data_IF_677001404525
#
_entry.id   IF_677001404525
#
_cell.length_a   1.000
_cell.length_b   1.000
_cell.length_c   1.000
_cell.angle_alpha   90.00
_cell.angle_beta   90.00
_cell.angle_gamma   90.00
#
_symmetry.space_group_name_H-M   'P 1'
#
loop_
_entity.id
_entity.type
_entity.pdbx_description
1 polymer ?
#
# COMPACT_ATOMS: atom_id res chain seq x y z
N UNK A 1 -28.85 0.33 -13.89
CA UNK A 1 -27.98 -0.21 -12.93
C UNK A 1 -27.32 1.41 -12.32
N UNK A 2 -26.88 2.06 -11.50
CA UNK A 2 -26.12 3.01 -11.01
C UNK A 2 -24.97 2.30 -11.38
N UNK A 3 -23.85 3.46 -12.23
CA UNK A 3 -22.85 2.86 -12.10
C UNK A 3 -21.88 2.79 -10.43
N UNK A 4 -21.97 1.97 -9.81
CA UNK A 4 -20.72 2.38 -8.35
C UNK A 4 -19.48 2.78 -8.40
N UNK A 5 -19.12 3.78 -7.82
CA UNK A 5 -17.78 4.46 -7.73
C UNK A 5 -16.87 3.44 -6.96
N UNK A 6 -15.81 3.40 -7.62
CA UNK A 6 -14.49 2.34 -7.44
C UNK A 6 -13.26 3.94 -7.01
N UNK A 7 -13.21 3.91 -5.98
CA UNK A 7 -11.73 4.70 -5.87
C UNK A 7 -10.10 3.76 -6.21
N UNK A 8 -9.44 4.45 -7.20
CA UNK A 8 -8.57 3.72 -7.39
C UNK A 8 -7.35 4.65 -7.04
N UNK A 9 -6.51 3.93 -6.46
CA UNK A 9 -5.01 5.10 -5.91
C UNK A 9 -3.88 4.32 -6.67
N UNK A 10 -3.42 5.47 -6.98
CA UNK A 10 -2.04 5.46 -7.95
C UNK A 10 -0.76 5.41 -7.26
N UNK A 11 -0.22 3.99 -7.19
CA UNK A 11 1.02 3.72 -6.45
C UNK A 11 2.14 3.86 -7.79
N UNK A 12 2.12 4.26 -8.83
CA UNK A 12 3.13 4.13 -9.89
C UNK A 12 4.50 5.22 -8.86
N UNK A 13 3.89 6.64 -8.44
CA UNK A 13 5.24 7.24 -8.03
C UNK A 13 5.87 6.64 -7.49
N UNK A 14 5.81 5.97 -6.15
CA UNK A 14 6.16 5.19 -5.11
C UNK A 14 6.66 4.09 -5.44
N UNK A 15 5.56 3.01 -5.41
CA UNK A 15 6.03 1.57 -4.99
C UNK A 15 6.23 0.79 -7.00
N UNK A 16 5.97 1.77 -8.16
CA UNK A 16 6.24 1.34 -9.63
C UNK A 16 7.58 2.18 -9.65
N UNK A 17 7.79 2.74 -9.05
CA UNK A 17 8.71 3.58 -9.45
C UNK A 17 10.38 3.49 -8.31
N UNK A 18 9.68 2.75 -7.05
CA UNK A 18 10.72 2.16 -6.23
C UNK A 18 11.64 1.14 -6.93
N UNK A 19 11.43 0.24 -7.60
CA UNK A 19 12.27 -0.81 -8.23
C UNK A 19 12.94 -0.48 -9.61
N UNK A 20 12.30 0.80 -10.39
CA UNK A 20 12.82 0.86 -11.50
C UNK A 20 14.42 0.90 -11.81
N UNK A 21 15.22 0.78 -12.34
CA UNK A 21 16.66 0.69 -12.88
C UNK A 21 16.95 2.05 -13.41
N UNK A 22 16.37 2.97 -13.51
CA UNK A 22 16.15 4.35 -14.06
C UNK A 22 15.86 5.04 -12.85
N UNK A 23 16.68 5.72 -12.12
CA UNK A 23 16.00 7.02 -10.57
C UNK A 23 15.98 7.88 -11.48
N UNK A 24 14.54 7.84 -11.03
CA UNK A 24 14.15 9.58 -11.52
C UNK A 24 14.59 10.77 -10.50
N UNK A 25 14.47 11.94 -10.61
CA UNK A 25 15.02 13.11 -9.30
C UNK A 25 13.63 13.65 -9.10
N UNK A 26 13.60 14.42 -8.10
CA UNK A 26 12.51 14.88 -7.36
C UNK A 26 11.45 15.87 -8.42
N UNK A 27 12.14 16.30 -9.08
CA UNK A 27 11.58 17.44 -10.60
C UNK A 27 10.59 16.52 -11.07
N UNK A 28 10.91 15.34 -11.99
CA UNK A 28 10.42 14.19 -12.98
C UNK A 28 9.22 13.64 -12.10
N UNK A 29 9.46 13.03 -11.16
CA UNK A 29 8.26 12.43 -10.22
C UNK A 29 7.45 13.76 -9.67
N UNK A 30 7.46 14.64 -9.07
CA UNK A 30 7.15 15.34 -8.96
C UNK A 30 5.70 16.43 -10.16
N UNK A 31 6.69 16.06 -11.77
CA UNK A 31 5.45 16.01 -12.72
C UNK A 31 4.78 14.85 -13.39
N UNK A 32 5.16 14.02 -12.98
CA UNK A 32 4.39 12.63 -12.79
C UNK A 32 3.08 12.90 -11.87
N UNK A 33 3.51 13.16 -10.86
CA UNK A 33 2.55 13.42 -9.98
C UNK A 33 1.18 13.97 -10.44
N UNK A 34 1.48 15.49 -10.76
CA UNK A 34 0.96 16.66 -11.08
C UNK A 34 0.27 16.23 -12.06
N UNK A 35 0.50 15.23 -13.54
CA UNK A 35 0.06 14.78 -14.55
C UNK A 35 -1.37 13.85 -13.69
N UNK A 36 -1.07 13.12 -13.43
CA UNK A 36 -1.74 12.40 -12.49
C UNK A 36 -2.65 13.13 -12.02
N UNK A 37 -2.62 14.14 -10.88
CA UNK A 37 -3.54 15.13 -10.41
C UNK A 37 -4.36 15.84 -11.01
N UNK A 38 -3.79 15.71 -12.76
CA UNK A 38 -5.01 16.98 -13.49
C UNK A 38 -5.52 15.52 -14.52
N UNK A 39 -5.18 14.20 -14.08
CA UNK A 39 -6.27 13.65 -15.01
C UNK A 39 -7.35 13.16 -14.17
N UNK A 40 -7.35 14.01 -12.76
CA UNK A 40 -8.32 13.58 -11.79
C UNK A 40 -8.40 11.76 -11.19
N UNK A 41 -6.93 11.88 -10.98
CA UNK A 41 -6.65 10.28 -10.04
C UNK A 41 -7.38 10.75 -9.10
N UNK A 42 -8.11 10.00 -7.76
CA UNK A 42 -8.71 10.49 -6.73
C UNK A 42 -8.15 9.94 -5.79
N UNK A 43 -6.68 9.41 -5.73
CA UNK A 43 -5.61 9.16 -4.36
C UNK A 43 -4.33 8.75 -5.26
N UNK A 44 -3.83 9.17 -4.56
CA UNK A 44 -1.74 8.63 -5.26
C UNK A 44 -0.96 8.54 -4.12
N UNK A 45 -0.11 7.70 -4.06
CA UNK A 45 0.77 7.49 -2.99
C UNK A 45 2.30 7.86 -4.04
N UNK A 46 2.68 8.88 -3.19
CA UNK A 46 3.64 10.15 -3.70
C UNK A 46 5.22 9.78 -3.69
N UNK A 47 4.96 9.31 -2.38
CA UNK A 47 6.59 8.97 -2.11
C UNK A 47 7.08 8.05 -0.63
N UNK A 48 8.19 7.71 -0.53
CA UNK A 48 8.33 6.23 1.09
C UNK A 48 9.28 7.80 1.97
N UNK A 49 8.80 7.56 2.97
CA UNK A 49 9.63 8.04 4.00
C UNK A 49 11.24 6.89 4.27
N UNK A 50 11.58 6.08 3.58
CA UNK A 50 12.68 5.47 3.64
C UNK A 50 13.91 5.79 3.65
N UNK A 51 14.83 5.57 4.23
CA UNK A 51 16.62 5.84 4.34
C UNK A 51 16.98 5.77 3.02
N UNK A 52 17.30 6.85 2.15
CA UNK A 52 17.44 6.82 0.76
C UNK A 52 18.95 6.36 0.66
N UNK A 53 19.74 6.26 1.35
CA UNK A 53 20.68 5.53 1.20
C UNK A 53 20.65 3.45 1.00
N UNK A 54 19.50 3.16 1.56
CA UNK A 54 18.86 2.12 1.37
C UNK A 54 18.00 1.53 0.27
N UNK A 55 17.25 2.62 -0.37
CA UNK A 55 16.12 2.58 -1.55
C UNK A 55 16.53 4.34 -1.91
N UNK A 56 17.70 4.33 -3.02
CA UNK A 56 18.16 5.79 -3.53
C UNK A 56 16.65 5.93 -4.33
N UNK A 57 16.26 5.12 -4.81
CA UNK A 57 14.95 5.63 -6.16
C UNK A 57 13.87 6.63 -5.17
N UNK A 58 13.29 6.42 -4.00
CA UNK A 58 12.70 7.28 -2.85
C UNK A 58 13.16 8.53 -2.04
N UNK A 59 14.73 8.67 -2.81
CA UNK A 59 15.46 10.36 -2.20
C UNK A 59 14.42 11.38 -2.37
N UNK A 60 14.56 12.14 -1.40
CA UNK A 60 13.74 13.96 -2.20
C UNK A 60 12.36 13.50 -1.70
N UNK A 61 11.37 12.71 -0.92
CA UNK A 61 10.37 12.70 -0.30
C UNK A 61 9.82 13.70 -0.07
N UNK A 62 10.71 14.49 0.93
CA UNK A 62 10.38 15.81 1.63
C UNK A 62 10.05 17.18 0.46
N UNK A 63 10.95 16.80 -0.32
CA UNK A 63 10.67 18.01 -1.66
C UNK A 63 9.29 17.48 -2.51
N UNK A 64 9.11 16.37 -2.55
CA UNK A 64 7.80 16.08 -3.29
C UNK A 64 6.61 16.62 -2.14
N UNK A 65 6.69 15.30 -1.17
CA UNK A 65 5.34 16.50 -0.44
C UNK A 65 4.96 18.00 -0.49
N UNK A 66 6.21 18.51 -0.25
CA UNK A 66 6.06 20.18 -0.20
C UNK A 66 5.90 20.91 -1.55
N UNK A 67 5.77 20.35 -2.53
CA UNK A 67 5.76 20.27 -4.01
C UNK A 67 4.55 20.37 -4.27
N UNK A 68 3.72 19.63 -3.53
CA UNK A 68 2.17 18.92 -3.65
C UNK A 68 1.19 20.26 -2.76
N UNK A 69 1.11 21.58 -2.47
CA UNK A 69 0.47 22.02 -1.59
C UNK A 69 -0.73 22.27 -1.87
N UNK A 70 -1.04 21.39 -3.54
CA UNK A 70 -2.44 21.93 -3.88
C UNK A 70 -2.78 20.56 -4.69
N UNK A 71 -3.33 19.84 -4.20
CA UNK A 71 -3.48 18.07 -4.71
C UNK A 71 -4.64 18.06 -5.40
N UNK A 72 -5.50 19.61 -5.46
CA UNK A 72 -7.23 19.71 -6.49
C UNK A 72 -8.10 18.34 -5.88
N UNK A 73 -7.82 17.78 -4.39
CA UNK A 73 -8.99 16.95 -3.79
C UNK A 73 -8.58 15.55 -3.76
N UNK A 74 -7.39 15.76 -4.90
CA UNK A 74 -6.48 14.02 -4.85
C UNK A 74 -6.05 14.04 -3.43
N UNK A 75 -6.17 12.73 -3.21
CA UNK A 75 -5.82 12.16 -1.60
C UNK A 75 -4.38 11.77 -1.77
N UNK A 76 -3.36 12.49 -1.27
CA UNK A 76 -2.09 12.56 -1.24
C UNK A 76 -1.50 11.65 0.30
N UNK A 77 -1.19 10.25 -0.47
CA UNK A 77 -0.59 9.20 0.87
C UNK A 77 1.05 9.50 0.82
N UNK A 78 1.81 8.51 2.00
CA UNK A 78 3.33 8.44 1.76
C UNK A 78 3.34 7.86 2.71
N UNK A 79 4.16 6.91 2.43
CA UNK A 79 4.86 5.45 3.06
C UNK A 79 5.82 5.44 4.04
N UNK A 80 5.56 4.72 5.20
CA UNK A 80 6.42 5.55 6.45
C UNK A 80 6.61 3.84 6.68
N UNK A 81 8.30 3.25 6.74
CA UNK A 81 8.67 2.20 6.99
C UNK A 81 9.19 2.56 9.38
N UNK A 82 8.70 3.55 9.86
CA UNK A 82 9.04 3.48 10.99
C UNK A 82 8.72 5.05 11.46
N UNK A 83 9.10 5.07 13.09
CA UNK A 83 8.83 6.24 13.61
C UNK A 83 9.33 7.62 13.41
N UNK A 84 10.78 7.01 12.67
CA UNK A 84 11.55 8.42 12.03
C UNK A 84 10.96 8.53 11.20
N UNK A 85 10.26 7.94 10.05
CA UNK A 85 9.90 8.00 8.71
C UNK A 85 8.84 8.79 9.25
N UNK A 86 8.02 8.51 9.93
CA UNK A 86 6.66 9.12 10.33
C UNK A 86 7.00 10.64 10.53
N UNK A 87 7.92 10.96 11.58
CA UNK A 87 8.23 12.33 12.51
C UNK A 87 8.75 12.98 10.96
N UNK A 88 9.19 12.79 9.97
CA UNK A 88 9.84 13.18 8.83
C UNK A 88 8.33 13.76 8.20
N UNK A 89 8.01 12.54 7.59
CA UNK A 89 6.68 12.91 6.85
C UNK A 89 5.68 13.54 7.09
N UNK A 90 5.50 13.90 8.99
CA UNK A 90 4.59 15.18 9.60
C UNK A 90 5.19 16.12 9.39
N UNK A 91 6.47 16.48 9.68
CA UNK A 91 6.94 17.89 9.05
C UNK A 91 6.79 18.11 7.65
N UNK A 92 6.94 17.41 6.94
CA UNK A 92 6.91 17.64 5.55
C UNK A 92 5.34 18.19 4.98
N UNK A 93 4.39 17.83 5.80
CA UNK A 93 3.07 18.38 5.68
C UNK A 93 2.25 17.07 5.12
N UNK A 94 2.78 15.75 5.33
CA UNK A 94 1.59 15.04 4.66
C UNK A 94 0.95 14.40 5.62
N UNK A 95 -0.17 14.34 4.80
CA UNK A 95 -1.86 14.48 5.36
C UNK A 95 -1.93 12.72 5.61
N UNK A 96 -2.10 11.81 5.08
CA UNK A 96 -1.99 10.51 4.88
C UNK A 96 -0.70 9.65 5.24
N UNK A 97 -1.05 9.07 6.12
CA UNK A 97 0.30 7.69 6.86
C UNK A 97 -0.10 6.40 6.04
N UNK A 98 0.86 6.05 5.13
CA UNK A 98 0.74 4.51 4.86
C UNK A 98 2.12 3.41 5.11
N UNK A 99 1.37 2.27 6.41
CA UNK A 99 2.46 1.61 6.96
C UNK A 99 2.43 -0.01 6.34
N UNK A 100 3.74 -1.02 6.17
CA UNK A 100 3.34 -1.68 5.39
C UNK A 100 3.78 -3.06 5.90
N UNK A 101 3.42 -3.56 6.97
CA UNK A 101 3.47 -4.83 7.71
C UNK A 101 3.19 -6.11 7.01
N UNK A 102 3.90 -7.12 6.83
CA UNK A 102 3.82 -8.25 6.38
C UNK A 102 3.32 -9.24 7.19
N UNK A 103 2.26 -10.34 6.47
CA UNK A 103 1.49 -11.48 7.36
C UNK A 103 2.44 -12.45 8.02
N UNK A 104 4.19 -12.66 7.60
CA UNK A 104 4.50 -13.41 7.53
C UNK A 104 5.91 -13.31 8.59
N UNK A 105 6.58 -13.90 9.21
CA UNK A 105 7.86 -13.49 9.94
C UNK A 105 9.37 -13.33 8.83
N UNK A 106 9.42 -14.39 8.29
CA UNK A 106 10.78 -14.20 7.06
C UNK A 106 10.24 -12.77 6.42
N UNK A 107 9.24 -12.88 5.68
CA UNK A 107 9.20 -11.79 5.05
C UNK A 107 9.31 -10.29 5.98
N UNK A 108 8.72 -9.98 6.71
CA UNK A 108 9.08 -8.82 8.05
C UNK A 108 10.36 -8.89 8.57
N UNK A 109 11.75 -10.13 8.40
CA UNK A 109 12.49 -10.20 8.83
C UNK A 109 13.68 -9.94 7.17
N UNK A 110 13.34 -10.28 6.06
CA UNK A 110 13.88 -9.61 4.88
C UNK A 110 13.83 -8.78 4.72
N UNK A 111 12.48 -8.05 4.61
CA UNK A 111 12.01 -6.13 4.08
C UNK A 111 12.33 -5.36 5.22
N UNK A 112 12.68 -5.61 6.76
CA UNK A 112 12.78 -4.58 7.34
C UNK A 112 13.87 -5.00 8.32
N UNK A 113 14.01 -6.34 8.64
CA UNK A 113 14.67 -6.61 9.52
C UNK A 113 13.83 -6.78 10.85
N UNK A 114 12.91 -6.99 11.16
CA UNK A 114 12.16 -6.84 12.38
C UNK A 114 10.96 -8.36 12.36
N UNK A 115 10.86 -8.72 13.48
CA UNK A 115 9.89 -10.04 13.53
C UNK A 115 8.92 -9.59 12.98
N UNK A 116 7.82 -10.37 13.54
CA UNK A 116 6.18 -9.97 12.50
C UNK A 116 5.16 -8.96 13.75
N UNK A 117 6.01 -9.79 15.37
CA UNK A 117 5.10 -9.01 16.40
C UNK A 117 6.28 -7.29 16.49
N UNK A 118 6.87 -7.34 16.76
CA UNK A 118 7.76 -6.08 16.41
C UNK A 118 7.18 -5.29 15.24
N UNK A 119 7.18 -5.36 13.80
CA UNK A 119 6.68 -4.73 13.28
C UNK A 119 5.03 -4.64 13.21
N UNK A 120 4.06 -5.51 13.53
CA UNK A 120 2.63 -5.08 13.70
C UNK A 120 2.65 -3.63 14.83
N UNK A 121 3.90 -4.04 16.12
CA UNK A 121 3.90 -3.12 17.08
C UNK A 121 4.25 -1.88 16.36
N UNK A 122 5.38 -1.90 15.88
CA UNK A 122 6.04 -0.17 15.43
C UNK A 122 5.12 -0.04 14.56
N UNK A 123 4.18 -0.81 13.48
CA UNK A 123 2.94 -0.23 12.59
C UNK A 123 1.94 0.62 13.99
N UNK A 124 1.15 -0.52 14.70
CA UNK A 124 0.50 0.20 15.92
C UNK A 124 0.91 1.48 16.19
N UNK A 125 2.21 1.27 16.45
CA UNK A 125 2.70 2.90 17.31
C UNK A 125 2.24 3.98 16.00
N UNK A 126 2.78 3.54 15.21
CA UNK A 126 3.26 4.75 13.69
C UNK A 126 1.12 5.46 13.58
N UNK A 127 0.21 4.17 13.68
CA UNK A 127 -1.14 4.80 13.32
C UNK A 127 -1.71 5.35 14.55
N UNK A 128 -1.14 4.96 15.63
CA UNK A 128 -1.87 5.88 17.14
C UNK A 128 -0.74 7.25 16.82
N UNK A 129 -0.17 7.42 16.70
CA UNK A 129 0.61 8.77 16.43
C UNK A 129 0.08 9.64 15.18
N UNK A 130 -0.28 9.08 14.06
CA UNK A 130 -0.58 9.93 13.27
C UNK A 130 -2.27 10.34 13.29
N UNK A 131 -3.11 9.66 14.03
CA UNK A 131 -4.61 9.30 14.84
C UNK A 131 -4.33 11.00 15.60
N UNK A 132 -3.33 10.57 16.61
CA UNK A 132 -2.97 11.83 17.65
C UNK A 132 -2.55 13.42 17.32
N UNK A 133 -2.05 13.28 15.52
CA UNK A 133 -1.64 14.09 14.77
C UNK A 133 -2.39 14.01 13.79
N UNK A 134 -4.15 14.15 13.78
CA UNK A 134 -5.33 13.91 13.11
C UNK A 134 -4.65 14.05 11.24
N UNK A 135 -3.89 13.23 11.00
CA UNK A 135 -3.79 12.31 10.53
C UNK A 135 -4.74 11.07 9.72
N UNK A 136 -4.89 11.00 8.34
CA UNK A 136 -5.60 9.81 7.85
C UNK A 136 -4.67 8.79 7.70
N UNK A 137 -4.80 7.51 7.59
CA UNK A 137 -4.25 6.18 8.26
C UNK A 137 -4.16 5.42 7.48
N UNK A 138 -3.70 4.64 6.13
CA UNK A 138 -3.70 3.40 5.36
C UNK A 138 -2.25 2.15 6.20
N UNK A 139 -3.05 0.93 6.17
CA UNK A 139 -2.37 0.05 6.07
C UNK A 139 -2.14 -0.93 5.63
N UNK A 140 -1.08 -1.91 5.13
CA UNK A 140 -0.97 -2.63 3.92
C UNK A 140 -1.16 -4.15 4.62
N UNK A 141 -1.62 -4.58 4.55
CA UNK A 141 -1.17 -6.50 5.32
C UNK A 141 -0.81 -6.94 4.01
N UNK A 142 0.72 -6.91 3.54
CA UNK A 142 1.42 -7.40 2.75
C UNK A 142 1.31 -9.38 2.77
N UNK A 143 1.85 -9.50 1.59
CA UNK A 143 1.76 -11.03 1.40
C UNK A 143 0.23 -11.83 2.19
N UNK A 144 -0.67 -10.76 1.84
CA UNK A 144 -2.58 -11.95 2.53
C UNK A 144 -2.40 -12.84 2.02
N UNK A 145 -2.11 -13.80 0.80
CA UNK A 145 -2.27 -14.63 0.30
C UNK A 145 -1.41 -16.04 0.22
N UNK A 146 0.33 -15.23 -0.17
CA UNK A 146 1.35 -16.28 -0.24
C UNK A 146 2.14 -15.51 -0.22
N UNK A 147 3.37 -15.89 0.98
CA UNK A 147 4.45 -15.52 1.17
C UNK A 147 5.79 -16.00 -0.25
N UNK A 148 6.67 -15.94 -0.47
CA UNK A 148 7.58 -15.84 -1.35
C UNK A 148 8.65 -16.94 -0.87
N UNK A 149 8.63 -16.89 0.68
CA UNK A 149 9.23 -17.52 1.77
C UNK A 149 8.34 -19.18 2.18
N UNK A 150 7.17 -18.54 2.97
CA UNK A 150 6.30 -19.73 3.79
C UNK A 150 5.49 -19.97 2.85
N UNK A 151 5.10 -19.92 1.74
CA UNK A 151 4.24 -20.42 0.80
C UNK A 151 2.48 -19.87 1.59
N UNK A 152 0.96 -20.47 1.40
CA UNK A 152 0.20 -20.35 1.60
C UNK A 152 0.42 -19.99 3.09
N UNK A 153 -0.80 -18.34 3.21
CA UNK A 153 -0.88 -17.43 4.74
C UNK A 153 -2.04 -17.85 4.77
N UNK A 154 -2.71 -18.09 6.59
CA UNK A 154 -3.90 -18.39 6.75
C UNK A 154 -4.31 -17.33 6.91
N UNK A 155 -5.58 -17.21 6.17
CA UNK A 155 -6.70 -16.16 6.41
C UNK A 155 -6.74 -15.77 8.05
N UNK A 156 -6.56 -16.66 9.48
CA UNK A 156 -6.80 -16.16 10.50
C UNK A 156 -5.75 -15.07 10.54
N UNK A 157 -4.46 -15.43 10.31
CA UNK A 157 -3.37 -14.25 10.57
C UNK A 157 -3.64 -13.22 9.65
N UNK A 158 -4.39 -13.37 8.95
CA UNK A 158 -4.51 -11.71 7.65
C UNK A 158 -6.03 -11.12 8.90
N UNK A 159 -6.79 -11.79 9.14
CA UNK A 159 -7.68 -11.28 9.69
C UNK A 159 -7.41 -10.57 11.17
N UNK A 160 -6.97 -11.35 11.93
CA UNK A 160 -5.74 -10.69 13.39
C UNK A 160 -5.06 -9.57 13.41
N UNK A 161 -4.25 -9.60 12.16
CA UNK A 161 -3.52 -8.37 11.67
C UNK A 161 -4.06 -6.96 11.41
N UNK A 162 -6.00 -7.41 10.62
CA UNK A 162 -6.70 -6.24 10.62
C UNK A 162 -7.05 -5.87 11.82
N UNK A 163 -7.78 -6.95 12.83
CA UNK A 163 -8.10 -6.32 13.69
C UNK A 163 -7.03 -5.43 14.88
N UNK A 164 -5.67 -5.30 14.47
CA UNK A 164 -5.23 -5.00 15.53
C UNK A 164 -4.27 -3.72 14.93
N UNK A 165 -4.46 -3.88 13.49
CA UNK A 165 -4.44 -2.63 12.81
C UNK A 165 -5.14 -1.36 12.90
N UNK A 166 -6.84 -1.86 12.78
CA UNK A 166 -7.79 -0.57 13.03
C UNK A 166 -7.77 -0.81 14.15
N UNK A 167 -7.94 -1.60 15.10
CA UNK A 167 -8.12 -1.11 16.70
C UNK A 167 -7.03 -0.41 16.98
N UNK A 168 -5.95 0.35 16.52
CA UNK A 168 -4.73 1.14 16.16
C UNK A 168 -4.70 2.15 15.99
N UNK A 169 -5.85 2.33 15.13
CA UNK A 169 -6.44 3.41 14.21
C UNK A 169 -5.99 3.51 12.69
N UNK A 170 -6.20 2.38 12.13
CA UNK A 170 -6.10 2.45 10.69
C UNK A 170 -7.42 2.54 9.82
N UNK A 171 -7.53 3.48 8.92
CA UNK A 171 -8.77 4.15 8.57
C UNK A 171 -8.87 3.34 7.60
N UNK A 172 -8.08 2.50 6.81
CA UNK A 172 -7.98 1.63 5.43
C UNK A 172 -6.98 0.39 5.49
N UNK A 173 -7.37 -0.56 5.28
CA UNK A 173 -6.81 -1.58 5.03
C UNK A 173 -6.02 -2.38 3.83
N UNK A 174 -5.32 -2.74 3.45
CA UNK A 174 -5.06 -2.73 2.03
C UNK A 174 -4.59 -4.64 1.88
N UNK A 175 -5.31 -5.03 1.54
CA UNK A 175 -4.91 -6.70 1.62
C UNK A 175 -4.09 -6.91 0.18
N UNK A 176 -2.44 -7.04 0.25
CA UNK A 176 -1.53 -6.95 -0.72
C UNK A 176 -1.54 -8.82 -1.43
N UNK A 177 -1.48 -8.78 -2.53
CA UNK A 177 -1.29 -9.85 -3.23
C UNK A 177 0.16 -9.74 -3.82
N UNK A 178 1.54 -9.59 -2.61
CA UNK A 178 2.67 -8.97 -2.93
C UNK A 178 3.62 -9.52 -4.22
N UNK A 179 3.29 -10.97 -4.41
CA UNK A 179 3.64 -11.67 -4.82
C UNK A 179 3.04 -11.54 -6.50
N UNK A 180 1.64 -11.49 -6.99
CA UNK A 180 0.83 -11.91 -7.39
C UNK A 180 0.63 -13.54 -7.34
N UNK A 181 0.22 -14.40 -7.03
CA UNK A 181 -0.22 -15.62 -6.34
C UNK A 181 -1.51 -16.03 -6.35
N UNK A 182 -2.08 -14.82 -5.99
CA UNK A 182 -3.48 -14.97 -5.62
C UNK A 182 -4.23 -15.41 -6.90
N UNK A 183 -5.87 -15.74 -6.82
CA UNK A 183 -6.73 -16.23 -7.92
C UNK A 183 -7.85 -15.51 -7.25
N UNK A 184 -8.70 -15.84 -8.27
CA UNK A 184 -10.36 -15.03 -7.93
C UNK A 184 -10.69 -15.90 -6.94
N UNK A 185 -10.67 -17.39 -6.91
CA UNK A 185 -11.02 -17.65 -5.55
C UNK A 185 -10.83 -17.62 -4.63
N UNK A 186 -9.47 -17.95 -3.91
CA UNK A 186 -8.69 -17.45 -3.11
C UNK A 186 -9.09 -15.96 -2.74
N UNK A 187 -9.23 -14.81 -3.77
CA UNK A 187 -9.91 -13.61 -3.20
C UNK A 187 -10.83 -13.41 -2.28
N UNK A 188 -11.69 -13.90 -3.71
CA UNK A 188 -13.44 -13.91 -3.08
C UNK A 188 -13.52 -14.54 -1.73
N UNK A 189 -12.71 -15.68 -1.87
CA UNK A 189 -13.17 -16.29 0.11
C UNK A 189 -12.37 -15.53 1.02
N UNK A 190 -10.94 -14.85 1.20
CA UNK A 190 -10.72 -13.97 1.67
C UNK A 190 -11.28 -12.62 2.45
N UNK A 191 -11.67 -11.78 1.58
CA UNK A 191 -12.28 -10.86 1.14
C UNK A 191 -14.02 -11.26 1.50
N UNK A 192 -13.97 -12.21 1.39
CA UNK A 192 -15.92 -13.08 2.04
C UNK A 192 -15.42 -12.89 3.46
N UNK A 193 -14.20 -13.52 4.07
CA UNK A 193 -14.22 -13.51 5.99
C UNK A 193 -13.65 -12.33 6.01
N UNK A 194 -12.99 -11.23 5.76
CA UNK A 194 -13.07 -10.12 5.98
C UNK A 194 -13.80 -9.06 5.86
N UNK A 195 -15.46 -9.42 5.17
CA UNK A 195 -16.51 -8.43 5.26
C UNK A 195 -17.35 -8.92 6.13
N UNK A 196 -17.09 -10.21 6.57
CA UNK A 196 -18.28 -10.59 7.76
C UNK A 196 -17.59 -10.17 9.29
N UNK A 197 -16.65 -9.21 9.17
CA UNK A 197 -16.28 -9.53 10.36
C UNK A 197 -15.93 -7.44 10.41
N UNK A 198 -15.67 -6.87 9.49
CA UNK A 198 -15.03 -5.39 9.10
C UNK A 198 -16.09 -5.03 8.29
N UNK A 199 -15.85 -3.89 8.62
CA UNK A 199 -17.30 -3.09 7.73
C UNK A 199 -15.77 -2.95 6.20
N UNK A 200 -17.00 -3.17 5.34
CA UNK A 200 -16.23 -3.24 3.45
C UNK A 200 -15.37 -2.02 3.24
N UNK A 201 -15.88 -0.61 4.04
CA UNK A 201 -15.70 0.57 3.55
C UNK A 201 -13.99 0.96 4.07
N UNK A 202 -14.04 -0.01 4.81
CA UNK A 202 -12.41 0.02 5.62
C UNK A 202 -11.38 -1.01 4.81
N UNK A 203 -11.89 -1.66 4.02
CA UNK A 203 -11.27 -2.58 2.92
C UNK A 203 -10.57 -2.17 1.77
N UNK A 204 -9.19 -2.52 1.44
CA UNK A 204 -9.15 -2.14 -0.28
C UNK A 204 -8.09 -3.64 -0.64
N UNK A 205 -7.95 -4.02 -2.04
CA UNK A 205 -7.25 -4.49 -2.75
C UNK A 205 -5.96 -4.16 -3.48
N UNK A 206 -4.65 -4.86 -3.50
CA UNK A 206 -3.41 -4.04 -4.24
C UNK A 206 -2.97 -5.34 -4.75
N UNK A 207 -3.09 -5.76 -6.13
CA UNK A 207 -2.92 -6.96 -6.58
C UNK A 207 -1.37 -6.66 -7.88
N UNK A 208 -0.46 -7.43 -7.69
CA UNK A 208 0.49 -7.72 -8.57
C UNK A 208 0.22 -8.52 -10.14
N UNK A 209 0.33 -8.55 -11.16
CA UNK A 209 0.01 -9.15 -12.09
C UNK A 209 0.88 -10.41 -12.42
N UNK A 210 1.67 -10.96 -11.69
CA UNK A 210 2.59 -11.73 -11.89
C UNK A 210 1.80 -12.84 -12.46
N UNK A 211 0.54 -13.23 -12.78
CA UNK A 211 0.37 -14.48 -13.17
C UNK A 211 -0.81 -14.08 -14.61
N UNK A 212 -0.89 -12.93 -14.41
CA UNK A 212 -1.83 -12.16 -15.58
C UNK A 212 -3.27 -12.33 -14.85
N UNK A 213 -3.78 -12.36 -13.36
CA UNK A 213 -4.33 -12.27 -12.54
C UNK A 213 -4.94 -11.57 -12.22
N UNK A 214 -4.64 -9.87 -11.86
CA UNK A 214 -4.55 -8.78 -11.24
C UNK A 214 -6.34 -8.37 -11.54
N UNK A 215 -6.59 -8.42 -12.44
CA UNK A 215 -7.98 -8.14 -13.24
C UNK A 215 -8.88 -8.77 -12.41
N UNK A 216 -8.79 -9.88 -12.90
CA UNK A 216 -10.05 -11.15 -12.13
C UNK A 216 -9.74 -11.03 -10.88
N UNK A 217 -8.89 -10.97 -10.16
CA UNK A 217 -8.42 -10.81 -8.76
C UNK A 217 -9.37 -9.29 -8.23
N UNK A 218 -9.44 -8.49 -9.19
CA UNK A 218 -10.42 -6.80 -8.76
C UNK A 218 -11.75 -7.78 -9.00
N UNK A 219 -11.60 -8.13 -9.90
CA UNK A 219 -13.65 -8.56 -10.30
C UNK A 219 -14.26 -9.49 -9.29
N UNK A 220 -13.11 -10.03 -8.36
CA UNK A 220 -13.76 -11.48 -7.29
C UNK A 220 -13.91 -10.08 -5.86
N UNK A 221 -12.72 -9.59 -6.00
CA UNK A 221 -12.73 -8.23 -5.17
C UNK A 221 -14.43 -7.59 -4.77
N UNK A 222 -14.57 -7.08 -5.68
CA UNK A 222 -15.94 -6.43 -6.60
C UNK A 222 -16.95 -7.18 -5.71
N UNK A 223 -17.25 -8.66 -6.48
CA UNK A 223 -17.98 -9.29 -5.94
C UNK A 223 -18.57 -9.03 -4.41
N UNK A 224 -17.39 -8.80 -3.80
CA UNK A 224 -17.31 -9.37 -2.29
C UNK A 224 -17.54 -7.91 -1.77
N UNK A 225 -17.79 -6.71 -2.60
CA UNK A 225 -18.26 -5.64 -2.20
C UNK A 225 -17.45 -4.60 -1.96
N UNK A 226 -16.12 -4.78 -2.06
CA UNK A 226 -14.80 -3.92 -2.04
C UNK A 226 -14.89 -3.01 -3.31
N UNK A 227 -14.23 -2.07 -2.83
CA UNK A 227 -14.32 -0.68 -3.57
C UNK A 227 -13.16 0.51 -4.09
N UNK A 228 -12.24 0.09 -3.54
CA UNK A 228 -10.71 0.39 -3.17
C UNK A 228 -9.67 -0.44 -3.34
N UNK A 229 -9.16 0.14 -4.62
CA UNK A 229 -7.77 -0.54 -5.31
C UNK A 229 -6.75 0.36 -5.60
N UNK A 230 -5.28 -0.17 -5.24
CA UNK A 230 -3.99 0.39 -5.91
C UNK A 230 -3.94 -0.01 -7.02
N UNK A 231 -3.79 1.16 -7.74
CA UNK A 231 -3.13 0.78 -9.40
C UNK A 231 -2.11 1.70 -9.68
N UNK A 232 -1.37 0.69 -10.71
CA UNK A 232 0.51 1.56 -11.10
C UNK A 232 0.02 2.08 -12.63
N UNK A 233 0.36 3.23 -13.08
CA UNK A 233 0.28 3.34 -14.37
C UNK A 233 1.51 3.01 -14.89
N UNK A 234 0.89 2.20 -16.15
CA UNK A 234 1.87 1.39 -16.96
C UNK A 234 2.37 -0.28 -16.53
N UNK A 235 1.95 0.06 -15.98
CA UNK A 235 2.09 -1.28 -14.92
C UNK A 235 3.27 -1.86 -14.25
N UNK A 236 3.51 -0.38 -14.19
CA UNK A 236 5.04 -0.33 -13.12
C UNK A 236 5.11 -1.28 -11.79
N UNK A 237 6.27 -1.42 -11.36
CA UNK A 237 6.59 -1.85 -9.94
C UNK A 237 7.20 -3.34 -10.22
N UNK A 238 6.57 -4.13 -9.07
CA UNK A 238 7.48 -5.66 -8.62
C UNK A 238 8.15 -6.05 -7.51
N UNK A 239 7.88 -6.92 -7.22
CA UNK A 239 8.66 -7.21 -5.28
C UNK A 239 9.96 -8.09 -5.55
N UNK A 240 11.06 -6.67 -5.05
CA UNK A 240 12.51 -7.17 -4.78
C UNK A 240 12.89 -8.39 -4.52
N UNK A 241 11.40 -9.03 -3.44
CA UNK A 241 12.28 -10.56 -2.86
C UNK A 241 11.43 -11.53 -4.03
N UNK A 242 10.55 -11.28 -5.02
CA UNK A 242 10.09 -12.16 -5.63
C UNK A 242 10.86 -11.90 -7.19
N UNK A 243 11.86 -12.25 -7.85
CA UNK A 243 11.83 -12.01 -9.51
C UNK A 243 11.35 -12.31 -10.06
N UNK A 244 11.40 -11.81 -11.18
CA UNK A 244 9.81 -12.00 -12.29
C UNK A 244 8.68 -11.77 -11.97
N UNK A 245 8.56 -11.15 -10.63
CA UNK A 245 7.08 -10.47 -10.17
C UNK A 245 6.52 -9.09 -11.23
N UNK A 246 5.73 -9.57 -11.79
CA UNK A 246 5.22 -8.23 -12.65
C UNK A 246 4.83 -7.07 -11.75
N UNK A 247 4.66 -5.30 -12.19
CA UNK A 247 4.04 -4.73 -11.73
C UNK A 247 2.59 -5.28 -10.90
N UNK A 248 2.29 -3.52 -10.38
CA UNK A 248 0.66 -3.66 -10.38
C UNK A 248 -0.52 -3.67 -11.42
N UNK A 249 -1.44 -3.58 -11.18
CA UNK A 249 -2.62 -3.75 -11.98
C UNK A 249 -2.51 -2.37 -12.63
#
# INVERSE_FOLDING_TARGET
MSAEFVFVNEVGPRDGLQNQKTILGSDKRLQLIHQLIDANIPGIEVASFVNPKAVPAMAGANEIVQGLEKSNGCEISVLVPNMKGFELASKAGAQVITVVPSATETMNQKNINMSLDETIASSCNILKSAKESNLQTRAYVSVAWECPYEGKVDASIVLKMTERLLTAGADEIILADTIGAANPSSVGHLFNLCVNEFDQEVLSGHFHDTRAMALANVCAALSEGIRKFDSCIGGLGGCPFAPGAAGNL
#
